data_IF_016211065181
#
_entry.id   IF_016211065181
#
_cell.length_a   1.000
_cell.length_b   1.000
_cell.length_c   1.000
_cell.angle_alpha   90.00
_cell.angle_beta   90.00
_cell.angle_gamma   90.00
#
_symmetry.space_group_name_H-M   'P 1'
#
loop_
_entity.id
_entity.type
_entity.pdbx_description
1 polymer ?
#
# COMPACT_ATOMS: atom_id res chain seq x y z
N UNK A 1 6.74 13.48 12.75
CA UNK A 1 6.93 11.82 12.60
C UNK A 1 5.93 11.50 13.23
N UNK A 2 5.08 10.19 12.17
CA UNK A 2 3.97 9.69 12.69
C UNK A 2 4.07 8.78 13.78
N UNK A 3 2.77 7.86 14.44
CA UNK A 3 2.71 6.62 14.84
C UNK A 3 2.39 5.36 14.07
N UNK A 4 2.86 4.61 14.33
CA UNK A 4 2.28 3.64 13.85
C UNK A 4 0.78 2.77 14.50
N UNK A 5 -0.16 3.11 13.81
CA UNK A 5 -1.64 2.31 14.40
C UNK A 5 -1.93 1.16 13.81
N UNK A 6 -1.40 0.62 13.22
CA UNK A 6 -1.68 -0.75 12.50
C UNK A 6 -0.31 -1.56 11.60
N UNK A 7 -0.47 -2.30 11.52
CA UNK A 7 0.27 -2.80 10.59
C UNK A 7 -0.61 -3.98 10.00
N UNK A 8 -0.52 -4.28 8.44
CA UNK A 8 -0.97 -5.06 7.90
C UNK A 8 -0.07 -6.31 7.24
N UNK A 9 -0.11 -7.53 7.44
CA UNK A 9 1.01 -8.30 6.91
C UNK A 9 0.00 -10.07 6.46
N UNK A 10 -0.65 -9.76 5.26
CA UNK A 10 -1.24 -10.94 4.77
C UNK A 10 -0.56 -11.81 3.62
N UNK A 11 -0.30 -12.85 4.61
CA UNK A 11 0.66 -13.88 4.04
C UNK A 11 -0.15 -14.56 2.80
N UNK A 12 -1.38 -14.44 2.58
CA UNK A 12 -2.19 -15.31 1.33
C UNK A 12 -1.50 -14.05 0.11
N UNK A 13 -1.96 -13.28 0.10
CA UNK A 13 -1.81 -11.54 -0.95
C UNK A 13 -0.46 -11.67 -0.85
N UNK A 14 0.25 -11.07 -0.13
CA UNK A 14 1.92 -11.24 0.01
C UNK A 14 1.39 -9.45 0.20
N UNK A 15 1.17 -8.68 0.60
CA UNK A 15 0.53 -7.32 1.21
C UNK A 15 1.18 -6.95 2.76
N UNK A 16 2.15 -6.20 2.23
CA UNK A 16 2.70 -5.55 3.35
C UNK A 16 2.21 -4.23 3.56
N UNK A 17 1.79 -3.50 4.75
CA UNK A 17 0.88 -2.50 4.76
C UNK A 17 1.13 -1.67 6.17
N UNK A 18 1.51 -0.38 6.28
CA UNK A 18 1.48 0.35 7.35
C UNK A 18 0.51 1.64 7.64
N UNK A 19 -0.23 1.52 8.73
CA UNK A 19 -1.23 2.78 9.37
C UNK A 19 -0.92 3.31 9.91
N UNK A 20 -0.30 4.48 9.99
CA UNK A 20 0.18 5.73 10.67
C UNK A 20 -0.97 6.86 10.76
N UNK A 21 -0.52 7.40 12.12
CA UNK A 21 -1.57 8.52 12.57
C UNK A 21 -0.51 9.53 12.97
N UNK A 22 -0.81 10.40 12.97
CA UNK A 22 -0.12 11.47 13.54
C UNK A 22 0.78 11.68 14.73
N UNK A 23 -0.62 11.34 15.93
CA UNK A 23 -0.76 11.17 17.31
C UNK A 23 -0.51 9.48 17.37
N UNK A 24 -0.09 9.05 18.59
CA UNK A 24 -0.18 8.05 19.19
C UNK A 24 -1.64 7.43 20.41
N UNK A 25 -2.45 6.69 19.47
CA UNK A 25 -3.58 6.36 20.29
C UNK A 25 -3.23 5.51 21.06
N UNK A 26 -4.52 5.73 22.05
CA UNK A 26 -4.28 4.62 23.36
C UNK A 26 -4.65 3.15 22.95
N UNK A 27 -4.21 1.98 23.81
CA UNK A 27 -4.53 0.65 23.27
C UNK A 27 -5.42 0.39 22.58
N UNK A 28 -6.97 0.83 23.36
CA UNK A 28 -8.26 0.49 22.90
C UNK A 28 -8.76 2.06 22.92
N UNK A 29 -8.59 2.71 21.44
CA UNK A 29 -9.55 3.68 20.77
C UNK A 29 -10.89 3.88 20.59
N UNK A 30 -11.48 4.93 21.34
CA UNK A 30 -12.82 4.67 21.60
C UNK A 30 -13.25 5.23 20.08
N UNK A 31 -14.68 5.87 19.81
CA UNK A 31 -14.88 6.25 18.64
C UNK A 31 -14.47 7.76 18.58
N UNK A 32 -14.68 8.46 19.66
CA UNK A 32 -14.12 10.03 19.64
C UNK A 32 -12.45 9.93 19.39
N UNK A 33 -11.61 8.92 20.02
CA UNK A 33 -9.79 9.06 19.49
C UNK A 33 -10.33 8.95 18.34
N UNK A 34 -11.16 7.91 17.35
CA UNK A 34 -10.43 7.71 16.15
C UNK A 34 -11.15 8.88 15.14
N UNK A 35 -12.05 9.53 15.75
CA UNK A 35 -12.42 10.93 15.11
C UNK A 35 -12.08 11.60 15.08
N UNK A 36 -11.16 12.31 15.81
CA UNK A 36 -9.96 13.22 15.93
C UNK A 36 -9.44 13.50 15.27
N UNK A 37 -8.74 11.93 14.99
CA UNK A 37 -7.73 11.84 13.92
C UNK A 37 -7.98 12.52 12.10
N UNK A 38 -7.43 13.93 11.90
CA UNK A 38 -7.27 14.11 10.91
C UNK A 38 -6.73 14.16 9.71
N UNK A 39 -5.33 13.33 9.94
CA UNK A 39 -5.06 12.47 8.97
C UNK A 39 -4.16 11.51 9.01
N UNK A 40 -4.56 10.59 8.32
CA UNK A 40 -3.68 9.09 8.39
C UNK A 40 -2.69 8.95 6.93
N UNK A 41 -1.67 8.41 7.29
CA UNK A 41 -1.09 7.58 6.27
C UNK A 41 -1.27 6.06 5.93
N UNK A 42 -1.32 5.37 4.59
CA UNK A 42 -1.00 4.54 4.65
C UNK A 42 0.37 3.86 3.63
N UNK A 43 0.96 3.24 4.45
CA UNK A 43 2.43 3.24 3.58
C UNK A 43 2.97 1.72 2.94
N UNK A 44 1.95 1.07 1.89
CA UNK A 44 2.30 0.29 1.31
C UNK A 44 3.91 -0.38 1.34
N UNK A 45 4.53 -1.45 1.48
CA UNK A 45 5.77 -1.74 1.26
C UNK A 45 6.10 -2.64 0.14
N UNK A 46 7.15 -2.16 -0.41
CA UNK A 46 7.57 -2.58 -1.59
C UNK A 46 7.80 -4.19 -1.51
N UNK A 47 8.36 -4.78 -1.83
CA UNK A 47 8.54 -6.74 -1.70
C UNK A 47 10.50 -6.34 -1.32
N UNK A 48 10.28 -7.66 -0.13
CA UNK A 48 11.35 -8.11 0.83
C UNK A 48 11.83 -9.25 0.75
N UNK A 49 12.98 -9.39 0.19
CA UNK A 49 13.38 -10.71 0.31
C UNK A 49 13.88 -11.57 1.53
N UNK A 50 13.88 -12.49 2.12
CA UNK A 50 14.44 -12.50 3.40
C UNK A 50 15.88 -13.30 3.24
N UNK A 51 17.42 -12.53 3.13
CA UNK A 51 18.62 -12.26 2.65
C UNK A 51 19.25 -12.45 1.81
N UNK A 52 20.01 -11.48 2.30
CA UNK A 52 21.50 -10.88 1.73
C UNK A 52 20.75 -9.59 0.04
N UNK A 53 20.83 -8.91 0.13
CA UNK A 53 21.09 -7.64 -0.64
C UNK A 53 20.62 -7.44 -1.71
N UNK A 54 19.68 -6.43 -2.37
CA UNK A 54 19.71 -5.82 -3.56
C UNK A 54 19.17 -6.29 -4.40
N UNK A 55 19.49 -7.26 -5.24
CA UNK A 55 19.39 -7.92 -6.29
C UNK A 55 17.36 -8.11 -6.67
N UNK A 56 16.58 -8.25 -5.93
CA UNK A 56 15.27 -8.66 -6.35
C UNK A 56 14.88 -7.75 -6.98
N UNK A 57 14.92 -6.17 -6.78
CA UNK A 57 14.35 -4.71 -7.32
C UNK A 57 15.80 -4.84 -8.75
N UNK A 58 16.67 -5.26 -9.35
CA UNK A 58 17.46 -5.75 -10.15
C UNK A 58 17.03 -6.67 -10.69
N UNK A 59 16.35 -7.83 -10.19
CA UNK A 59 16.06 -8.75 -11.18
C UNK A 59 14.44 -8.39 -11.76
N UNK A 60 13.97 -8.26 -11.13
CA UNK A 60 12.58 -7.52 -11.87
C UNK A 60 12.95 -6.31 -12.85
N UNK A 61 13.56 -5.50 -13.37
CA UNK A 61 14.61 -3.94 -14.46
C UNK A 61 15.37 -5.06 -15.21
N UNK A 62 15.85 -5.94 -15.14
CA UNK A 62 17.16 -6.66 -15.84
C UNK A 62 16.97 -7.91 -16.03
N UNK A 63 16.42 -8.99 -15.65
CA UNK A 63 16.78 -10.14 -16.14
C UNK A 63 15.66 -11.47 -15.81
N UNK A 64 14.77 -11.41 -16.49
CA UNK A 64 13.66 -12.98 -17.22
C UNK A 64 14.51 -14.37 -16.73
N UNK A 65 13.76 -15.02 -16.76
CA UNK A 65 13.22 -16.28 -17.49
C UNK A 65 13.06 -17.14 -16.68
N UNK A 66 11.81 -18.28 -16.39
CA UNK A 66 10.19 -17.92 -17.69
C UNK A 66 9.07 -17.53 -16.43
N UNK A 67 9.26 -16.45 -16.00
CA UNK A 67 7.99 -15.85 -15.32
C UNK A 67 8.63 -14.56 -15.19
N UNK A 68 9.90 -13.71 -15.60
CA UNK A 68 10.13 -12.39 -16.08
C UNK A 68 10.11 -11.85 -17.55
N UNK A 69 9.64 -12.92 -18.37
CA UNK A 69 9.59 -12.60 -19.96
C UNK A 69 8.40 -11.48 -20.36
N UNK A 70 7.78 -11.84 -18.93
CA UNK A 70 6.44 -10.85 -19.37
C UNK A 70 5.83 -9.67 -19.28
N UNK A 71 6.89 -9.20 -18.60
CA UNK A 71 6.83 -7.43 -17.74
C UNK A 71 7.26 -6.52 -18.73
N UNK A 72 7.53 -6.82 -19.36
CA UNK A 72 8.66 -5.55 -20.50
C UNK A 72 7.45 -5.48 -21.86
N UNK A 73 7.00 -6.51 -22.14
CA UNK A 73 6.59 -6.00 -23.52
C UNK A 73 5.16 -6.82 -24.25
N UNK A 74 4.27 -6.70 -22.80
CA UNK A 74 2.96 -7.36 -23.22
C UNK A 74 2.07 -7.72 -21.99
N UNK A 75 2.40 -7.39 -20.82
CA UNK A 75 1.25 -7.61 -19.92
C UNK A 75 1.79 -8.88 -18.38
N UNK A 76 2.50 -8.24 -17.62
CA UNK A 76 2.09 -9.08 -16.54
C UNK A 76 1.51 -8.67 -15.11
N UNK A 77 0.83 -8.47 -14.65
CA UNK A 77 0.14 -7.86 -13.32
C UNK A 77 0.25 -8.48 -12.21
N UNK A 78 0.94 -7.80 -11.38
CA UNK A 78 0.73 -8.20 -9.76
C UNK A 78 -0.35 -8.78 -9.61
N UNK A 79 -0.18 -9.73 -9.01
CA UNK A 79 -1.43 -10.78 -8.18
C UNK A 79 -2.41 -9.86 -8.01
N UNK A 80 -3.75 -10.07 -8.57
CA UNK A 80 -4.77 -9.15 -8.61
C UNK A 80 -5.31 -9.16 -6.89
N UNK A 81 -5.19 -10.26 -6.76
CA UNK A 81 -5.38 -10.94 -4.93
C UNK A 81 -4.49 -9.57 -4.30
N UNK A 82 -3.26 -9.42 -3.95
CA UNK A 82 -2.34 -8.34 -3.69
C UNK A 82 -2.82 -7.18 -3.83
N UNK A 83 -3.36 -6.61 -4.90
CA UNK A 83 -3.61 -5.49 -5.64
C UNK A 83 -5.33 -4.85 -4.74
N UNK A 84 -6.41 -6.29 -5.17
CA UNK A 84 -7.73 -6.09 -4.40
C UNK A 84 -7.20 -6.12 -2.40
N UNK A 85 -6.34 -6.46 -1.80
CA UNK A 85 -6.37 -6.77 -1.12
C UNK A 85 -5.58 -5.63 0.13
N UNK A 86 -4.75 -4.52 -0.95
CA UNK A 86 -4.33 -3.11 -0.67
C UNK A 86 -5.63 -2.04 -1.08
N UNK A 87 -6.58 -2.15 -1.64
CA UNK A 87 -7.78 -1.84 -1.79
C UNK A 87 -8.88 -1.89 -0.65
N UNK A 88 -8.92 -3.12 -0.28
CA UNK A 88 -8.97 -3.07 0.86
C UNK A 88 -8.87 -2.77 2.19
N UNK A 89 -7.40 -2.90 1.93
CA UNK A 89 -6.54 -2.22 3.43
C UNK A 89 -7.26 -0.70 3.53
N UNK A 90 -6.94 -0.04 2.46
CA UNK A 90 -7.74 1.51 2.45
C UNK A 90 -8.72 1.47 2.71
N UNK A 91 -9.66 0.80 2.45
CA UNK A 91 -11.11 1.14 2.58
C UNK A 91 -11.32 1.15 3.62
N UNK A 92 -10.40 -0.15 4.74
CA UNK A 92 -10.73 -0.54 5.55
C UNK A 92 -10.64 0.42 6.99
N UNK A 93 -9.21 1.17 6.74
CA UNK A 93 -8.59 2.27 7.53
C UNK A 93 -9.34 3.37 7.51
N UNK A 94 -9.83 3.65 6.43
CA UNK A 94 -10.91 4.97 5.78
C UNK A 94 -12.21 4.64 6.06
N UNK A 95 -12.51 3.49 6.81
CA UNK A 95 -13.91 3.31 6.87
C UNK A 95 -13.80 3.49 9.19
N UNK A 96 -12.74 3.00 9.74
CA UNK A 96 -12.29 3.38 10.94
C UNK A 96 -11.66 4.55 11.12
N UNK A 97 -11.00 5.81 10.34
CA UNK A 97 -11.20 6.88 10.44
C UNK A 97 -11.44 7.52 9.87
N UNK A 98 -12.97 7.85 10.42
CA UNK A 98 -14.12 8.80 9.28
C UNK A 98 -14.01 9.72 8.80
N UNK A 99 -13.37 10.81 9.78
CA UNK A 99 -12.94 12.56 9.48
C UNK A 99 -11.43 12.34 9.01
N UNK A 100 -10.80 11.71 8.99
CA UNK A 100 -9.61 11.62 8.15
C UNK A 100 -8.95 11.93 6.76
N UNK A 101 -9.01 12.88 6.37
CA UNK A 101 -7.77 12.49 4.92
C UNK A 101 -6.56 11.89 5.35
N UNK A 102 -6.85 11.05 3.88
CA UNK A 102 -5.23 10.05 3.50
C UNK A 102 -4.43 10.44 2.80
N UNK A 103 -3.81 10.15 3.27
CA UNK A 103 -1.81 10.06 2.53
C UNK A 103 -1.54 8.48 2.01
N UNK A 104 -1.41 8.23 0.94
CA UNK A 104 -1.04 7.03 0.31
C UNK A 104 0.16 7.01 -0.36
N UNK A 105 1.13 6.61 0.36
CA UNK A 105 2.89 6.04 -0.02
C UNK A 105 3.12 4.59 -0.28
N UNK A 106 3.78 4.57 -1.49
CA UNK A 106 4.44 3.28 -2.06
C UNK A 106 5.48 3.70 -3.05
N UNK A 107 6.62 2.92 -2.38
CA UNK A 107 7.96 2.71 -3.70
C UNK A 107 8.08 1.27 -3.98
N UNK A 108 8.32 1.12 -5.48
CA UNK A 108 8.30 0.05 -6.08
C UNK A 108 7.27 -0.80 -6.29
N UNK A 109 6.87 -2.09 -6.15
CA UNK A 109 6.09 -2.70 -6.51
C UNK A 109 5.06 -2.37 -5.08
N UNK A 110 4.82 -1.85 -3.93
CA UNK A 110 4.43 -0.81 -2.80
C UNK A 110 3.17 0.05 -3.82
N UNK A 111 4.33 0.79 -4.73
CA UNK A 111 3.82 2.00 -5.80
C UNK A 111 2.27 0.93 -6.68
N UNK A 112 2.28 -0.06 -7.06
CA UNK A 112 1.11 -0.57 -8.12
C UNK A 112 0.06 -0.91 -6.95
N UNK A 113 0.52 -1.36 -5.67
CA UNK A 113 -0.50 -1.40 -4.55
C UNK A 113 -1.28 0.07 -4.32
N UNK A 114 -0.38 1.08 -3.97
CA UNK A 114 -1.42 2.59 -3.71
C UNK A 114 -1.76 2.63 -5.43
N UNK A 115 -1.35 2.92 -6.54
CA UNK A 115 -1.70 3.72 -7.42
C UNK A 115 -3.40 2.15 -7.30
N UNK A 116 -3.67 1.13 -7.13
CA UNK A 116 -5.08 0.52 -7.60
C UNK A 116 -5.76 0.90 -6.42
N UNK A 117 -5.51 0.72 -4.98
CA UNK A 117 -5.97 1.26 -4.46
C UNK A 117 -6.85 2.70 -4.39
N UNK A 118 -6.03 3.47 -4.47
CA UNK A 118 -6.40 4.93 -4.92
C UNK A 118 -7.48 5.22 -6.37
N UNK A 119 -7.20 4.19 -6.81
CA UNK A 119 -8.27 3.98 -7.91
C UNK A 119 -9.27 3.60 -8.02
N UNK A 120 -9.67 2.10 -6.97
CA UNK A 120 -10.82 1.65 -6.35
C UNK A 120 -11.50 1.76 -5.09
N UNK A 121 -10.53 2.43 -4.33
CA UNK A 121 -11.30 3.09 -3.23
C UNK A 121 -12.76 3.88 -3.27
N UNK A 122 -13.69 3.45 -1.92
CA UNK A 122 -15.16 3.72 -1.90
C UNK A 122 -14.87 5.45 -1.76
N UNK A 123 -13.98 6.21 -1.28
CA UNK A 123 -13.99 7.98 -0.71
C UNK A 123 -13.00 8.16 -1.25
N UNK A 124 -13.31 8.37 -2.51
CA UNK A 124 -11.85 9.30 -3.38
C UNK A 124 -12.03 10.60 -2.70
N UNK A 125 -13.06 11.33 -2.41
CA UNK A 125 -12.84 13.08 -1.90
C UNK A 125 -12.10 12.54 -0.38
N UNK A 126 -11.72 11.49 0.29
CA UNK A 126 -10.80 11.71 1.08
C UNK A 126 -9.15 11.29 0.88
N UNK A 127 -9.06 11.01 -0.32
CA UNK A 127 -7.19 11.67 -0.54
C UNK A 127 -7.03 12.46 -1.10
N UNK A 128 -6.19 12.69 0.22
CA UNK A 128 -5.23 14.18 -0.08
C UNK A 128 -3.86 14.16 -0.94
N UNK A 129 -3.35 13.07 -0.66
CA UNK A 129 -2.34 13.05 -1.95
C UNK A 129 -1.71 11.07 -1.94
N UNK A 130 -1.31 11.21 -3.28
CA UNK A 130 -0.83 9.56 -3.36
C UNK A 130 0.87 9.73 -3.89
N UNK A 131 1.60 9.15 -3.11
CA UNK A 131 2.91 9.36 -3.37
C UNK A 131 3.82 8.37 -3.58
N UNK A 132 3.40 7.71 -4.90
CA UNK A 132 3.84 7.06 -5.35
C UNK A 132 4.71 6.43 -6.45
N UNK A 133 5.88 6.15 -6.70
CA UNK A 133 7.27 6.49 -6.77
C UNK A 133 7.98 4.83 -7.33
N UNK A 134 9.21 4.60 -8.77
CA UNK A 134 9.84 3.97 -8.99
C UNK A 134 9.34 2.66 -9.17
N UNK A 135 7.56 2.34 -9.70
CA UNK A 135 7.00 1.65 -9.97
C UNK A 135 6.48 1.14 -11.23
N UNK A 136 5.76 -0.01 -11.17
CA UNK A 136 4.93 -0.12 -12.61
C UNK A 136 3.87 0.60 -12.74
N UNK A 137 3.42 1.32 -13.84
CA UNK A 137 1.89 1.92 -13.92
C UNK A 137 0.78 0.58 -14.10
N UNK A 138 -0.41 0.13 -13.69
CA UNK A 138 -0.84 -0.70 -13.35
C UNK A 138 -2.29 -0.21 -14.86
N UNK A 139 -1.45 -0.67 -15.59
CA UNK A 139 -2.59 -0.77 -17.33
C UNK A 139 -3.82 -1.84 -16.36
N UNK A 140 -4.84 -1.52 -16.08
CA UNK A 140 -6.26 -2.67 -16.15
C UNK A 140 -6.87 -2.51 -17.28
#
# INVERSE_FOLDING_TARGET
>A
MGYVADVVADKKTGEQAYIITPEKLPKKPTSSDLNSVANVTVLYRGSTTPGNGDDWVKDWIKTDLPVGNQVIGGGQKMPPAQLKSAAQTLDSAMSRYKNAMFDVYGHSLGSMNGQYAVSYTKYPDRIHAAYLYEGPNIHY
#
